data_IF_480986375047
#
_entry.id   IF_480986375047
#
_cell.length_a   1.000
_cell.length_b   1.000
_cell.length_c   1.000
_cell.angle_alpha   90.00
_cell.angle_beta   90.00
_cell.angle_gamma   90.00
#
_symmetry.space_group_name_H-M   'P 1'
#
loop_
_entity.id
_entity.type
_entity.pdbx_description
1 polymer ?
#
# COMPACT_ATOMS: atom_id res chain seq x y z
N UNK A 1 -15.29 1.80 -10.04
CA UNK A 1 -14.85 0.34 -11.46
C UNK A 1 -13.49 0.25 -11.54
N UNK A 2 -13.15 -0.15 -12.47
CA UNK A 2 -11.92 -1.26 -12.94
C UNK A 2 -11.30 -0.64 -14.26
N UNK A 3 -10.39 0.48 -13.62
CA UNK A 3 -9.66 1.15 -14.68
C UNK A 3 -8.19 0.56 -14.86
N UNK A 4 -7.37 0.96 -16.49
CA UNK A 4 -6.11 0.58 -16.49
C UNK A 4 -5.25 1.69 -16.34
N UNK A 5 -4.46 1.39 -15.42
CA UNK A 5 -3.61 2.83 -14.76
C UNK A 5 -2.32 2.08 -15.93
N UNK A 6 -1.17 2.46 -15.62
CA UNK A 6 0.43 2.60 -16.28
C UNK A 6 1.28 3.08 -15.23
N UNK A 7 2.43 2.47 -14.69
CA UNK A 7 3.38 2.85 -14.11
C UNK A 7 4.87 2.65 -15.05
N UNK A 8 5.90 3.13 -14.39
CA UNK A 8 7.29 2.68 -14.84
C UNK A 8 8.28 2.06 -13.76
N UNK A 9 8.12 1.05 -13.93
CA UNK A 9 8.23 0.33 -12.61
C UNK A 9 9.83 -0.39 -13.11
N UNK A 10 11.03 -0.48 -12.31
CA UNK A 10 12.61 -1.08 -13.36
C UNK A 10 12.86 -0.36 -14.30
N UNK A 11 12.36 0.81 -14.98
CA UNK A 11 13.09 1.27 -16.15
C UNK A 11 11.96 0.92 -17.50
N UNK A 12 11.02 -0.12 -16.84
CA UNK A 12 9.85 -0.71 -17.96
C UNK A 12 8.77 -0.40 -17.38
N UNK A 13 7.69 0.39 -18.52
CA UNK A 13 6.47 0.40 -18.40
C UNK A 13 5.14 -0.74 -17.91
N UNK A 14 4.59 -0.48 -17.31
CA UNK A 14 4.21 -1.66 -16.32
C UNK A 14 2.76 -1.44 -16.37
N UNK A 15 1.38 -2.07 -17.10
CA UNK A 15 -0.13 -1.86 -17.17
C UNK A 15 -0.30 -3.03 -16.47
N UNK A 16 -1.69 -2.07 -15.25
CA UNK A 16 -2.69 -3.01 -15.00
C UNK A 16 -3.47 -2.58 -14.74
N UNK A 17 -4.72 -3.48 -14.62
CA UNK A 17 -6.08 -2.87 -13.91
C UNK A 17 -6.27 -3.35 -12.89
N UNK A 18 -6.68 -1.95 -12.10
CA UNK A 18 -7.33 -1.88 -10.92
C UNK A 18 -8.59 -1.37 -10.56
N UNK A 19 -9.48 -1.61 -9.48
CA UNK A 19 -10.82 -0.71 -8.91
C UNK A 19 -10.38 0.66 -8.33
N UNK A 20 -10.93 1.72 -8.71
CA UNK A 20 -11.02 2.47 -8.15
C UNK A 20 -10.81 3.01 -6.60
N UNK A 21 -11.81 2.07 -5.91
CA UNK A 21 -11.38 2.39 -4.76
C UNK A 21 -10.25 1.90 -4.23
N UNK A 22 -9.67 0.70 -4.92
CA UNK A 22 -8.31 0.42 -4.43
C UNK A 22 -7.06 1.22 -4.76
N UNK A 23 -7.49 1.84 -6.43
CA UNK A 23 -6.64 3.30 -6.41
C UNK A 23 -6.30 4.36 -5.59
N UNK A 24 -7.57 4.78 -4.85
CA UNK A 24 -7.71 5.89 -3.95
C UNK A 24 -7.31 5.52 -2.55
N UNK A 25 -7.34 4.47 -2.07
CA UNK A 25 -6.40 3.88 -1.03
C UNK A 25 -4.81 3.40 -0.96
N UNK A 26 -4.38 3.35 -2.30
CA UNK A 26 -3.08 3.38 -2.57
C UNK A 26 -2.37 4.87 -2.27
N UNK A 27 -3.39 5.77 -3.28
CA UNK A 27 -2.25 6.96 -3.28
C UNK A 27 -3.14 7.64 -1.36
N UNK A 28 -3.83 7.46 -0.56
CA UNK A 28 -3.57 7.64 0.41
C UNK A 28 -2.66 7.12 0.86
N UNK A 29 -2.26 5.85 1.25
CA UNK A 29 -1.23 5.30 1.84
C UNK A 29 -0.07 5.73 1.26
N UNK A 30 0.58 6.13 0.57
CA UNK A 30 1.32 6.30 -0.20
C UNK A 30 1.64 8.28 0.29
N UNK A 31 0.62 9.06 0.41
CA UNK A 31 0.52 10.34 1.55
C UNK A 31 0.88 10.10 2.32
N UNK A 32 0.53 9.29 3.07
CA UNK A 32 0.31 9.09 4.94
C UNK A 32 2.27 8.51 4.76
N UNK A 33 2.69 7.41 4.20
CA UNK A 33 4.05 7.15 4.34
C UNK A 33 5.28 8.52 3.68
N UNK A 34 4.95 9.41 3.23
CA UNK A 34 5.47 10.63 2.56
C UNK A 34 6.06 10.26 1.26
N UNK A 35 5.55 9.19 0.51
CA UNK A 35 6.27 8.30 -1.06
C UNK A 35 5.24 9.06 -1.65
N UNK A 36 5.67 8.98 -3.04
CA UNK A 36 5.06 8.76 -4.49
C UNK A 36 4.55 7.44 -4.46
N UNK A 37 3.31 7.76 -5.52
CA UNK A 37 2.65 6.31 -5.54
C UNK A 37 3.49 5.72 -6.53
N UNK A 38 4.10 5.74 -7.12
CA UNK A 38 4.90 5.08 -8.20
C UNK A 38 5.96 4.47 -7.66
N UNK A 39 6.38 5.43 -5.96
CA UNK A 39 7.41 4.60 -4.84
C UNK A 39 6.52 3.01 -4.74
N UNK A 40 5.58 3.80 -3.82
CA UNK A 40 4.73 2.60 -3.66
C UNK A 40 4.23 1.43 -3.97
N UNK A 41 3.91 1.54 -5.26
CA UNK A 41 3.87 0.56 -6.48
C UNK A 41 4.92 -0.35 -6.47
N UNK A 42 5.91 0.46 -6.56
CA UNK A 42 7.70 0.12 -7.27
C UNK A 42 7.90 -1.11 -5.73
N UNK A 43 7.37 -0.32 -4.43
CA UNK A 43 8.40 -1.36 -3.09
C UNK A 43 7.04 -2.52 -3.31
N UNK A 44 5.86 -2.69 -3.72
CA UNK A 44 4.69 -3.76 -3.64
C UNK A 44 5.25 -4.72 -4.94
N UNK A 45 5.86 -4.30 -5.76
CA UNK A 45 6.62 -4.91 -6.97
C UNK A 45 7.74 -5.79 -6.72
N UNK A 46 8.71 -4.96 -5.74
CA UNK A 46 9.95 -5.94 -5.68
C UNK A 46 9.38 -6.30 -4.20
N UNK A 47 8.40 -6.52 -3.19
CA UNK A 47 8.07 -6.94 -2.52
C UNK A 47 7.31 -8.51 -2.77
N UNK A 48 6.68 -8.78 -3.94
CA UNK A 48 6.16 -9.54 -4.65
C UNK A 48 7.05 -11.20 -4.82
N UNK A 49 8.17 -10.55 -5.38
CA UNK A 49 9.59 -11.95 -6.01
C UNK A 49 8.90 -11.91 -7.48
N UNK A 50 8.38 -11.53 -8.13
CA UNK A 50 8.20 -12.00 -9.26
C UNK A 50 7.22 -12.91 -9.61
N UNK A 51 6.61 -13.25 -8.13
CA UNK A 51 5.58 -14.33 -8.35
C UNK A 51 4.00 -13.65 -8.28
N UNK A 52 3.23 -13.95 -9.54
CA UNK A 52 1.78 -13.36 -9.75
C UNK A 52 1.33 -11.72 -10.27
N UNK A 53 0.29 -11.48 -10.35
CA UNK A 53 0.19 -10.56 -10.79
C UNK A 53 0.25 -9.11 -9.92
N UNK A 54 0.26 -7.55 -10.67
CA UNK A 54 0.84 -6.40 -9.72
C UNK A 54 -0.15 -6.18 -9.15
N UNK A 55 -1.70 -6.62 -10.12
CA UNK A 55 -2.90 -5.94 -9.77
C UNK A 55 -3.74 -6.94 -8.17
N UNK A 56 -3.47 -8.14 -8.46
CA UNK A 56 -3.42 -8.83 -7.18
C UNK A 56 -2.53 -8.47 -5.60
N UNK A 57 -1.48 -7.73 -6.06
CA UNK A 57 -0.52 -7.43 -4.89
C UNK A 57 -0.63 -6.54 -4.41
N UNK A 58 -1.23 -5.44 -5.45
CA UNK A 58 -1.66 -4.24 -5.00
C UNK A 58 -2.72 -4.33 -3.79
N UNK A 59 -4.10 -5.11 -4.45
CA UNK A 59 -4.96 -5.41 -3.62
C UNK A 59 -4.89 -5.99 -2.22
N UNK A 60 -3.99 -7.12 -2.14
CA UNK A 60 -3.47 -7.63 -0.94
C UNK A 60 -2.73 -6.43 -0.12
N UNK A 61 -1.51 -6.02 -0.91
CA UNK A 61 -1.57 -4.73 0.14
C UNK A 61 -2.14 -3.50 0.79
N UNK A 62 -3.36 -3.04 0.05
CA UNK A 62 -4.32 -2.26 0.86
C UNK A 62 -5.20 -2.67 1.92
N UNK A 63 -5.57 -4.25 1.43
CA UNK A 63 -6.21 -4.87 2.29
C UNK A 63 -5.48 -5.41 3.38
N UNK A 64 -4.48 -5.63 3.48
CA UNK A 64 -3.34 -5.64 4.47
C UNK A 64 -3.18 -4.29 5.81
N UNK A 65 -2.55 -3.59 4.58
CA UNK A 65 -2.65 -1.63 5.56
C UNK A 65 -4.29 -1.99 6.25
N UNK A 66 -5.79 -1.65 5.58
CA UNK A 66 -6.70 -1.48 6.20
C UNK A 66 -6.78 -2.34 7.69
N UNK A 67 -6.40 -4.00 7.54
CA UNK A 67 -6.73 -4.30 8.49
C UNK A 67 -5.50 -4.15 9.58
N UNK A 68 -4.81 -3.68 9.41
CA UNK A 68 -3.45 -3.55 10.57
C UNK A 68 -2.40 -4.47 10.63
N UNK A 69 -2.50 -5.34 9.49
CA UNK A 69 -1.25 -6.30 9.56
C UNK A 69 -0.51 -5.99 8.43
N UNK A 70 -0.22 -5.13 7.97
CA UNK A 70 0.62 -5.09 6.87
C UNK A 70 1.97 -5.01 7.61
N UNK A 71 2.67 -5.62 6.36
CA UNK A 71 4.46 -6.57 7.04
C UNK A 71 4.98 -5.07 7.30
N UNK A 72 5.53 -4.90 8.57
CA UNK A 72 6.25 -4.16 9.40
C UNK A 72 7.79 -4.11 8.34
N UNK A 73 7.64 -2.82 7.69
CA UNK A 73 8.64 -2.41 6.73
C UNK A 73 9.06 -1.15 7.89
N UNK A 74 10.72 -1.61 8.09
CA UNK A 74 11.29 -0.52 9.58
C UNK A 74 11.40 0.49 9.77
N UNK A 75 10.41 1.49 9.38
CA UNK A 75 10.78 2.82 9.41
C UNK A 75 9.16 3.76 9.90
N UNK A 76 8.29 2.86 10.46
CA UNK A 76 6.81 3.27 10.84
C UNK A 76 6.58 2.63 12.15
N UNK A 77 7.54 3.68 12.90
CA UNK A 77 6.70 4.00 14.43
C UNK A 77 5.98 4.48 14.63
N UNK A 78 4.73 4.03 14.94
CA UNK A 78 3.11 5.02 15.07
C UNK A 78 3.73 5.48 16.34
N UNK A 79 3.86 6.73 16.34
CA UNK A 79 3.73 7.57 17.64
C UNK A 79 2.67 7.87 18.37
N UNK A 80 1.87 6.83 18.15
CA UNK A 80 0.37 7.21 18.89
C UNK A 80 0.09 5.92 19.55
N UNK A 81 1.00 5.40 21.07
CA UNK A 81 0.54 5.10 22.38
C UNK A 81 -0.94 5.43 22.91
N UNK A 82 -1.50 5.83 22.13
CA UNK A 82 -3.10 6.49 22.99
C UNK A 82 -2.96 5.72 23.94
N UNK A 83 -2.89 6.60 25.01
CA UNK A 83 -2.69 6.89 26.33
C UNK A 83 -4.38 5.99 26.94
N UNK A 84 -4.39 5.13 27.56
CA UNK A 84 -5.21 4.28 28.24
C UNK A 84 -4.98 4.53 29.53
N UNK A 85 -5.29 5.38 30.06
CA UNK A 85 -5.34 5.51 31.49
C UNK A 85 -7.00 5.95 32.04
N UNK A 86 -7.12 4.40 32.64
CA UNK A 86 -7.94 4.41 33.46
C UNK A 86 -9.24 5.64 33.92
N UNK A 87 -10.18 4.71 33.58
CA UNK A 87 -11.30 5.53 34.27
C UNK A 87 -12.37 4.23 34.58
N UNK A 88 -12.36 4.44 36.26
CA UNK A 88 -13.85 3.67 36.34
C UNK A 88 -14.92 2.26 36.10
N UNK A 89 -14.42 1.42 36.99
CA UNK A 89 -15.34 0.90 38.59
C UNK A 89 -14.70 1.08 39.45
#
# INVERSE_FOLDING_TARGET
MIHKHSATLHGHRTSFSLEDEFWCELKAIAKQRGMSLAGLITEIDDQRGGLGNLSSSLRLYVLRYLKGSAPATGNDVPDNVESIHEVHA
#
